data_IF_142780244638
#
_entry.id   IF_142780244638
#
_cell.length_a   1.000
_cell.length_b   1.000
_cell.length_c   1.000
_cell.angle_alpha   90.00
_cell.angle_beta   90.00
_cell.angle_gamma   90.00
#
_symmetry.space_group_name_H-M   'P 1'
#
loop_
_entity.id
_entity.type
_entity.pdbx_description
1 polymer ?
#
# COMPACT_ATOMS: atom_id res chain seq x y z
N UNK A 1 24.61 -3.79 60.75
CA UNK A 1 23.82 -4.07 59.68
C UNK A 1 22.50 -3.37 59.99
N UNK A 2 22.08 -3.16 58.64
CA UNK A 2 20.82 -2.03 58.47
C UNK A 2 19.46 -3.40 59.18
N UNK A 3 19.31 -2.12 60.38
CA UNK A 3 17.57 -2.78 60.62
C UNK A 3 16.49 -2.29 59.81
N UNK A 4 15.48 -3.53 59.54
CA UNK A 4 14.09 -3.33 58.83
C UNK A 4 13.63 -2.11 59.30
N UNK A 5 13.29 -1.27 58.41
CA UNK A 5 12.60 0.28 58.95
C UNK A 5 10.71 0.25 59.16
N UNK A 6 10.63 -1.30 59.15
CA UNK A 6 9.15 -2.02 60.00
C UNK A 6 9.55 -1.65 61.28
N UNK A 7 10.32 -1.76 61.97
CA UNK A 7 10.62 -1.70 63.65
C UNK A 7 10.75 -0.24 63.79
N UNK A 8 10.64 0.61 63.35
CA UNK A 8 10.56 1.84 63.42
C UNK A 8 9.26 2.51 63.56
N UNK A 9 8.85 3.27 64.20
CA UNK A 9 7.86 4.18 63.90
C UNK A 9 8.74 5.63 63.84
N UNK A 10 8.16 6.02 62.28
CA UNK A 10 9.21 7.96 62.14
C UNK A 10 7.86 8.24 61.74
N UNK A 11 8.46 9.59 62.75
CA UNK A 11 7.17 10.65 62.62
C UNK A 11 8.34 12.33 62.70
N UNK A 12 7.90 12.77 62.81
CA UNK A 12 8.07 14.27 62.44
C UNK A 12 8.43 14.74 64.25
N UNK A 13 7.71 15.13 64.59
CA UNK A 13 7.92 15.42 65.99
C UNK A 13 7.91 14.75 66.98
N UNK A 14 7.72 14.39 68.58
CA UNK A 14 7.57 13.51 69.88
C UNK A 14 5.94 14.28 70.18
N UNK A 15 5.39 15.64 69.97
CA UNK A 15 4.34 15.29 70.11
C UNK A 15 3.39 15.42 69.16
N UNK A 16 3.80 14.40 67.86
CA UNK A 16 2.87 13.65 67.37
C UNK A 16 2.28 12.72 67.90
N UNK A 17 2.80 11.77 68.45
CA UNK A 17 3.14 10.94 69.35
C UNK A 17 2.12 11.17 70.15
N UNK A 18 0.96 9.89 71.00
CA UNK A 18 -0.25 10.12 71.94
C UNK A 18 0.16 8.88 72.39
N UNK A 19 0.32 9.39 73.80
CA UNK A 19 0.96 8.09 74.86
C UNK A 19 -0.46 8.03 76.00
N UNK A 20 -1.40 6.72 76.32
CA UNK A 20 -0.44 5.35 75.90
C UNK A 20 -1.53 4.92 74.40
N UNK A 21 -1.02 4.98 73.42
CA UNK A 21 -1.39 4.42 71.96
C UNK A 21 -1.20 3.07 71.82
N UNK A 22 -1.90 2.55 70.83
CA UNK A 22 -1.48 1.09 70.87
C UNK A 22 -0.35 0.09 70.91
N UNK A 23 1.22 1.17 71.09
CA UNK A 23 2.47 0.92 71.19
C UNK A 23 2.92 0.08 72.52
N UNK A 24 3.27 -1.52 71.58
CA UNK A 24 4.00 -2.20 72.61
C UNK A 24 5.07 -2.09 73.76
N UNK A 25 5.74 -2.85 74.63
CA UNK A 25 6.89 -1.78 75.41
C UNK A 25 7.61 -2.43 74.37
N UNK A 26 8.70 -1.42 74.51
CA UNK A 26 9.99 -1.33 73.52
C UNK A 26 9.51 -0.78 71.75
N UNK A 27 8.44 -0.74 71.75
CA UNK A 27 8.33 0.28 70.44
C UNK A 27 9.55 1.34 70.08
N UNK A 28 10.57 1.42 68.92
CA UNK A 28 11.27 2.19 68.73
C UNK A 28 10.64 3.22 67.60
N UNK A 29 10.58 4.54 68.33
CA UNK A 29 10.35 5.90 67.48
C UNK A 29 11.84 6.50 67.22
N UNK A 30 11.79 6.79 65.55
CA UNK A 30 12.51 7.78 65.52
C UNK A 30 11.95 9.00 65.03
N UNK A 31 12.32 10.04 65.89
CA UNK A 31 12.00 11.76 65.47
C UNK A 31 12.62 12.32 64.44
N UNK A 32 12.41 12.70 63.03
CA UNK A 32 13.47 13.04 62.34
C UNK A 32 13.74 15.02 62.21
N UNK A 33 12.52 15.51 63.02
CA UNK A 33 12.90 17.06 62.98
C UNK A 33 14.32 17.16 63.38
N UNK A 34 14.73 18.23 62.80
CA UNK A 34 16.09 19.01 62.91
C UNK A 34 16.85 19.27 64.55
N UNK A 35 16.04 19.75 64.97
CA UNK A 35 15.46 20.01 66.81
C UNK A 35 15.76 19.25 67.64
N UNK A 36 15.03 17.90 66.97
CA UNK A 36 14.79 16.57 68.12
C UNK A 36 16.25 15.62 67.47
N UNK A 37 15.96 14.97 66.39
CA UNK A 37 16.34 14.17 65.57
C UNK A 37 17.27 12.97 66.63
N UNK A 38 16.00 12.01 67.20
CA UNK A 38 16.76 11.36 68.36
C UNK A 38 15.81 9.85 68.38
N UNK A 39 16.37 8.72 68.91
CA UNK A 39 15.42 7.59 68.78
C UNK A 39 15.19 7.72 70.02
N UNK A 40 13.74 7.38 70.57
CA UNK A 40 13.44 6.65 72.01
C UNK A 40 12.98 5.74 71.55
N UNK A 41 12.57 5.07 72.99
CA UNK A 41 11.80 3.84 73.22
C UNK A 41 10.65 3.68 73.91
N UNK A 42 9.69 3.50 73.96
CA UNK A 42 8.37 3.52 74.95
C UNK A 42 8.47 2.01 75.56
N UNK A 43 8.07 2.84 77.19
CA UNK A 43 8.25 2.17 78.06
C UNK A 43 6.73 2.25 78.75
N UNK A 44 6.26 1.31 79.16
CA UNK A 44 4.96 0.69 79.47
C UNK A 44 4.80 1.05 81.03
N UNK A 45 6.10 0.72 81.83
CA UNK A 45 6.14 0.59 83.06
C UNK A 45 5.98 2.34 83.59
N UNK A 46 6.78 3.37 82.84
CA UNK A 46 6.67 4.64 83.23
C UNK A 46 5.82 5.62 81.98
N UNK A 47 4.65 4.53 80.91
CA UNK A 47 3.73 5.32 79.95
C UNK A 47 4.95 6.57 79.29
N UNK A 48 6.48 6.91 79.47
CA UNK A 48 6.93 7.56 78.54
C UNK A 48 7.69 6.76 77.28
N UNK A 49 8.66 8.43 76.65
CA UNK A 49 9.54 7.56 76.03
C UNK A 49 11.10 8.13 76.48
N UNK A 50 11.68 7.05 76.13
CA UNK A 50 12.82 7.18 77.44
C UNK A 50 13.81 6.72 76.04
N UNK A 51 14.64 8.14 75.60
CA UNK A 51 15.88 7.97 74.91
C UNK A 51 17.23 7.11 75.27
N UNK A 52 17.45 6.72 73.71
CA UNK A 52 18.10 5.22 73.85
C UNK A 52 19.66 5.69 72.74
N UNK A 53 20.83 5.10 73.24
CA UNK A 53 22.12 5.67 71.93
C UNK A 53 22.49 3.93 71.64
N UNK A 54 21.49 3.24 71.67
CA UNK A 54 21.58 1.53 71.25
C UNK A 54 21.96 1.86 69.61
N UNK A 55 20.76 2.93 68.87
CA UNK A 55 20.76 3.39 67.48
C UNK A 55 21.04 4.48 66.97
N UNK A 56 21.11 4.73 66.01
CA UNK A 56 21.56 5.90 64.95
C UNK A 56 20.92 5.80 63.58
N UNK A 57 20.18 7.15 63.90
CA UNK A 57 19.73 7.13 62.05
C UNK A 57 20.13 8.01 61.46
N UNK A 58 20.56 7.64 59.76
CA UNK A 58 20.88 8.53 58.93
C UNK A 58 19.73 8.92 57.52
N UNK A 59 19.88 10.17 57.13
CA UNK A 59 18.74 10.51 56.11
C UNK A 59 18.92 10.19 54.61
N UNK A 60 18.36 9.16 54.79
CA UNK A 60 18.78 8.79 52.82
C UNK A 60 17.80 9.07 51.81
N UNK A 61 18.73 9.03 50.55
CA UNK A 61 17.83 9.91 49.28
C UNK A 61 16.59 8.94 48.78
N UNK A 62 15.59 9.16 49.27
CA UNK A 62 14.23 8.18 48.54
C UNK A 62 13.69 8.48 47.17
N UNK A 63 14.44 9.69 46.43
CA UNK A 63 13.62 9.64 44.75
C UNK A 63 15.10 9.33 44.17
N UNK A 64 15.76 8.19 44.20
CA UNK A 64 16.43 8.05 43.31
C UNK A 64 16.28 7.23 42.38
N UNK A 65 16.02 7.86 40.84
CA UNK A 65 15.44 6.85 39.74
C UNK A 65 16.30 6.60 39.05
N UNK A 66 16.72 4.93 39.08
CA UNK A 66 17.66 4.73 38.22
C UNK A 66 17.56 4.49 36.51
N UNK A 67 18.08 5.84 35.89
CA UNK A 67 17.52 5.24 34.33
C UNK A 67 18.67 4.37 34.17
N UNK A 68 18.39 3.46 33.27
CA UNK A 68 19.72 2.46 32.81
C UNK A 68 19.70 3.15 31.21
N UNK A 69 20.25 3.63 30.61
CA UNK A 69 20.52 3.57 29.09
C UNK A 69 21.41 3.39 28.37
N UNK A 70 21.51 2.05 27.62
CA UNK A 70 21.89 1.33 26.48
C UNK A 70 22.15 2.04 25.30
N UNK A 71 23.18 2.56 25.58
CA UNK A 71 23.82 3.32 24.05
C UNK A 71 25.46 2.62 23.60
N UNK A 72 24.54 1.78 22.72
CA UNK A 72 25.34 1.25 22.04
C UNK A 72 26.95 1.84 21.43
N UNK A 73 28.55 1.32 22.00
CA UNK A 73 29.23 2.27 21.72
C UNK A 73 29.39 2.81 20.08
N UNK A 74 30.20 3.65 19.66
CA UNK A 74 30.04 4.03 18.45
C UNK A 74 30.86 3.16 17.87
N UNK A 75 31.73 1.88 17.90
CA UNK A 75 32.05 0.80 17.33
C UNK A 75 31.18 -0.19 17.38
N UNK A 76 29.99 -0.32 17.45
CA UNK A 76 28.87 -0.88 17.44
C UNK A 76 28.10 -0.47 16.25
N UNK A 77 28.52 0.24 15.46
CA UNK A 77 27.66 0.23 14.60
C UNK A 77 27.63 -0.72 13.66
N UNK A 78 26.23 -1.20 13.14
CA UNK A 78 25.76 -2.35 12.53
C UNK A 78 26.23 -1.74 11.07
N UNK A 79 27.38 -2.45 10.33
CA UNK A 79 27.76 -1.84 9.22
C UNK A 79 26.74 -2.84 8.55
N UNK A 80 25.76 -1.27 7.41
CA UNK A 80 24.84 -1.52 6.59
C UNK A 80 25.28 -2.49 5.23
N UNK A 81 26.64 -2.35 5.30
CA UNK A 81 27.50 -2.86 4.08
C UNK A 81 27.70 -4.75 4.18
N UNK A 82 27.36 -5.45 5.11
CA UNK A 82 27.61 -6.68 5.20
C UNK A 82 26.22 -7.46 5.19
N UNK A 83 24.70 -6.93 4.93
CA UNK A 83 24.08 -7.25 4.97
C UNK A 83 22.60 -6.73 4.07
N UNK A 84 22.26 -7.47 2.91
CA UNK A 84 21.56 -7.39 1.44
C UNK A 84 20.49 -7.76 1.85
N UNK A 85 19.35 -6.79 1.37
CA UNK A 85 17.80 -7.12 1.56
C UNK A 85 17.19 -7.14 0.41
N UNK A 86 17.09 -7.94 0.08
CA UNK A 86 16.47 -9.04 -0.96
C UNK A 86 14.98 -9.13 -1.13
N UNK A 87 14.36 -8.04 -1.95
CA UNK A 87 12.64 -8.10 -2.39
C UNK A 87 11.83 -8.77 -3.08
N UNK A 88 11.40 -10.10 -2.48
CA UNK A 88 10.77 -10.94 -3.60
C UNK A 88 9.48 -10.81 -4.04
N UNK A 89 8.62 -10.45 -5.14
CA UNK A 89 7.11 -10.60 -5.78
C UNK A 89 7.24 -11.95 -5.81
N UNK A 90 6.21 -12.84 -5.58
CA UNK A 90 6.05 -14.14 -5.70
C UNK A 90 4.39 -14.14 -6.36
N UNK A 91 4.01 -14.59 -7.43
CA UNK A 91 3.03 -14.85 -7.58
C UNK A 91 2.58 -16.69 -7.93
N UNK A 92 2.35 -17.50 -6.55
CA UNK A 92 1.60 -18.75 -6.31
C UNK A 92 0.93 -18.99 -7.58
N UNK A 93 1.37 -20.31 -8.60
CA UNK A 93 0.40 -21.13 -9.16
C UNK A 93 -0.85 -21.12 -9.10
N UNK A 94 -0.63 -22.12 -7.80
CA UNK A 94 -2.31 -22.07 -7.09
C UNK A 94 -2.86 -20.63 -7.32
N UNK A 95 -2.52 -19.44 -6.85
CA UNK A 95 -3.65 -18.62 -6.73
C UNK A 95 -4.08 -17.74 -8.71
N UNK A 96 -2.90 -18.30 -8.91
CA UNK A 96 -3.16 -18.01 -10.74
C UNK A 96 -4.02 -18.47 -10.96
N UNK A 97 -3.67 -19.98 -11.01
CA UNK A 97 -5.11 -20.89 -11.61
C UNK A 97 -6.43 -20.72 -10.77
N UNK A 98 -6.56 -20.38 -9.23
CA UNK A 98 -7.81 -19.81 -8.96
C UNK A 98 -8.27 -18.66 -9.52
N UNK A 99 -7.61 -17.43 -9.57
CA UNK A 99 -8.13 -16.09 -9.64
C UNK A 99 -8.99 -16.24 -11.38
N UNK A 100 -7.60 -16.54 -12.18
CA UNK A 100 -8.48 -17.04 -13.15
C UNK A 100 -9.64 -17.88 -13.59
N UNK A 101 -9.80 -18.88 -12.79
CA UNK A 101 -11.05 -19.83 -13.11
C UNK A 101 -12.08 -18.81 -12.49
N UNK A 102 -12.05 -18.27 -11.16
CA UNK A 102 -12.58 -16.90 -10.59
C UNK A 102 -13.31 -15.80 -11.10
N UNK A 103 -12.48 -15.60 -12.21
CA UNK A 103 -12.41 -14.31 -13.41
C UNK A 103 -14.06 -15.01 -14.50
N UNK A 104 -13.60 -16.11 -14.87
CA UNK A 104 -14.19 -16.99 -15.62
C UNK A 104 -15.74 -17.36 -15.38
N UNK A 105 -15.63 -17.75 -14.12
CA UNK A 105 -16.70 -18.96 -13.43
C UNK A 105 -17.70 -17.75 -12.35
N UNK A 106 -17.18 -16.82 -11.93
CA UNK A 106 -17.56 -15.89 -10.54
C UNK A 106 -16.64 -16.54 -9.27
N UNK A 107 -18.08 -16.50 -8.12
CA UNK A 107 -17.65 -17.27 -7.00
C UNK A 107 -17.19 -15.91 -5.92
N UNK A 108 -16.30 -16.72 -5.27
CA UNK A 108 -15.61 -16.06 -4.01
C UNK A 108 -14.15 -15.54 -4.68
N UNK A 109 -13.58 -14.51 -4.47
CA UNK A 109 -12.61 -13.76 -5.04
C UNK A 109 -11.32 -14.50 -4.22
N UNK A 110 -10.42 -15.42 -5.22
CA UNK A 110 -9.28 -15.38 -4.24
C UNK A 110 -8.51 -14.52 -3.79
N UNK A 111 -7.83 -14.71 -2.55
CA UNK A 111 -7.12 -13.72 -2.04
C UNK A 111 -5.40 -14.51 -2.33
N UNK A 112 -4.84 -13.07 -2.53
CA UNK A 112 -3.21 -13.61 -2.51
C UNK A 112 -3.17 -13.67 -1.09
N UNK A 113 -1.58 -14.71 -1.13
CA UNK A 113 -1.07 -15.23 0.31
C UNK A 113 -0.36 -13.70 0.84
N UNK A 114 -0.69 -14.40 2.28
CA UNK A 114 0.28 -13.02 3.31
C UNK A 114 1.65 -13.06 2.64
N UNK A 115 2.95 -12.20 3.34
CA UNK A 115 4.00 -12.05 2.99
C UNK A 115 4.56 -13.52 4.22
N UNK A 116 4.02 -13.41 5.45
CA UNK A 116 4.49 -14.49 6.24
C UNK A 116 4.09 -15.96 5.63
N UNK A 117 2.56 -16.35 5.30
CA UNK A 117 2.02 -17.41 4.73
C UNK A 117 3.42 -17.94 3.24
N UNK A 118 3.79 -16.52 2.58
CA UNK A 118 5.19 -17.03 1.34
C UNK A 118 6.16 -17.32 2.14
N UNK A 119 6.51 -16.65 3.57
CA UNK A 119 7.71 -16.55 4.20
C UNK A 119 7.57 -18.36 4.62
N UNK A 120 6.34 -18.71 5.49
CA UNK A 120 7.16 -19.83 5.82
C UNK A 120 7.09 -21.03 4.71
N UNK A 121 6.32 -20.97 3.57
CA UNK A 121 6.32 -21.97 2.56
C UNK A 121 7.03 -21.75 1.90
N UNK A 122 8.27 -20.74 1.55
CA UNK A 122 9.32 -20.77 0.98
C UNK A 122 10.65 -20.69 1.57
N UNK A 123 10.69 -20.16 2.24
CA UNK A 123 12.00 -20.09 3.50
C UNK A 123 12.60 -21.33 3.42
N UNK A 124 12.32 -22.70 3.27
CA UNK A 124 12.87 -23.61 3.68
C UNK A 124 14.12 -23.99 2.64
N UNK A 125 13.74 -23.58 1.27
CA UNK A 125 14.47 -23.35 0.00
C UNK A 125 15.13 -21.93 -0.46
N UNK A 126 14.80 -21.20 -0.12
CA UNK A 126 15.02 -19.75 -0.14
C UNK A 126 16.43 -19.24 0.63
N UNK A 127 16.35 -20.25 1.69
CA UNK A 127 17.58 -19.89 2.63
C UNK A 127 18.38 -19.96 3.06
N UNK A 128 18.23 -21.60 1.91
CA UNK A 128 19.67 -22.61 1.85
C UNK A 128 20.29 -21.81 0.43
N UNK A 129 19.76 -20.92 -0.38
CA UNK A 129 20.60 -20.74 -1.61
C UNK A 129 20.99 -18.97 -1.21
N UNK A 130 20.41 -18.41 -0.33
CA UNK A 130 20.70 -17.12 0.26
C UNK A 130 21.73 -17.04 0.95
N UNK A 131 22.53 -15.85 1.02
CA UNK A 131 24.23 -15.29 1.80
C UNK A 131 23.33 -15.52 3.34
N UNK A 132 24.21 -15.91 4.50
CA UNK A 132 24.00 -15.57 5.47
C UNK A 132 23.47 -14.39 6.02
N UNK A 133 24.22 -13.35 5.74
CA UNK A 133 23.43 -12.40 5.81
C UNK A 133 22.19 -11.83 5.25
N UNK A 134 21.79 -12.25 4.04
CA UNK A 134 20.88 -11.71 3.54
C UNK A 134 19.62 -11.90 3.78
N UNK A 135 18.66 -10.66 4.01
CA UNK A 135 17.64 -10.82 4.38
C UNK A 135 16.44 -10.83 3.67
N UNK A 136 15.60 -11.73 3.09
CA UNK A 136 14.74 -11.91 2.28
C UNK A 136 13.35 -11.34 2.56
N UNK A 137 12.67 -10.50 1.98
CA UNK A 137 11.13 -9.67 2.32
C UNK A 137 10.49 -10.50 1.05
N UNK A 138 9.19 -10.83 1.14
CA UNK A 138 8.22 -11.64 0.74
C UNK A 138 7.30 -10.62 0.23
N UNK A 139 7.18 -10.50 -0.92
CA UNK A 139 5.59 -9.84 -0.92
C UNK A 139 4.57 -10.44 -2.26
N UNK A 140 4.06 -10.47 -1.59
CA UNK A 140 2.69 -11.35 -2.18
C UNK A 140 2.55 -10.29 -3.70
N UNK A 141 2.16 -11.16 -5.00
CA UNK A 141 1.69 -10.48 -6.09
C UNK A 141 0.35 -10.10 -6.25
N UNK A 142 -0.25 -9.13 -6.07
CA UNK A 142 -1.85 -9.26 -6.85
C UNK A 142 -2.15 -9.34 -8.25
N UNK A 143 -3.24 -9.60 -8.88
CA UNK A 143 -4.13 -9.16 -9.98
C UNK A 143 -4.52 -7.83 -9.62
N UNK A 144 -4.45 -6.95 -11.21
CA UNK A 144 -4.84 -5.68 -11.30
C UNK A 144 -5.50 -5.60 -12.62
N UNK A 145 -7.26 -6.08 -12.64
CA UNK A 145 -7.89 -6.37 -13.49
C UNK A 145 -8.31 -5.36 -14.46
N UNK A 146 -7.67 -5.12 -15.64
CA UNK A 146 -8.44 -4.24 -16.53
C UNK A 146 -9.03 -4.85 -17.63
N UNK A 147 -10.11 -3.78 -17.63
CA UNK A 147 -11.55 -4.14 -18.48
C UNK A 147 -12.60 -5.11 -17.89
N UNK A 148 -13.86 -4.93 -18.61
CA UNK A 148 -14.94 -5.71 -18.70
C UNK A 148 -15.73 -5.45 -16.84
N UNK A 149 -16.61 -6.46 -16.61
CA UNK A 149 -17.85 -5.87 -15.38
C UNK A 149 -16.98 -6.39 -14.23
N UNK A 150 -16.06 -6.83 -14.12
CA UNK A 150 -15.43 -7.04 -12.62
C UNK A 150 -13.87 -6.25 -12.15
N UNK A 151 -13.79 -5.61 -13.16
CA UNK A 151 -12.85 -4.24 -13.44
C UNK A 151 -13.28 -3.65 -12.18
N UNK A 152 -12.33 -2.56 -11.60
CA UNK A 152 -12.83 -1.30 -11.05
C UNK A 152 -12.81 -0.39 -11.50
N UNK A 153 -14.33 0.40 -11.44
CA UNK A 153 -14.81 1.15 -12.62
C UNK A 153 -14.22 2.43 -13.28
N UNK A 154 -12.64 2.51 -12.69
CA UNK A 154 -12.01 3.52 -13.34
C UNK A 154 -11.12 2.46 -14.61
N UNK A 155 -11.16 1.17 -14.40
CA UNK A 155 -10.60 0.83 -15.61
C UNK A 155 -11.41 0.46 -16.24
N UNK A 156 -12.69 0.07 -16.19
CA UNK A 156 -14.07 -0.45 -17.38
C UNK A 156 -13.69 0.54 -18.56
N UNK A 157 -13.61 -0.22 -19.59
CA UNK A 157 -13.83 0.13 -20.45
C UNK A 157 -14.84 -0.36 -21.87
N UNK A 158 -15.00 0.48 -23.06
CA UNK A 158 -15.36 -0.48 -24.04
C UNK A 158 -14.78 -0.33 -25.20
N UNK A 159 -14.33 -1.83 -26.00
CA UNK A 159 -13.75 -1.59 -27.67
C UNK A 159 -14.72 -1.22 -28.55
N UNK A 160 -14.18 0.03 -28.94
CA UNK A 160 -15.26 -0.07 -30.62
C UNK A 160 -14.05 -0.38 -31.19
N UNK A 161 -14.92 -0.67 -32.41
CA UNK A 161 -14.28 -1.83 -33.38
C UNK A 161 -15.17 -1.52 -34.85
N UNK A 162 -14.20 -1.06 -35.67
CA UNK A 162 -14.79 -1.19 -37.08
C UNK A 162 -14.10 -2.51 -38.37
N UNK A 163 -15.61 -3.03 -38.19
CA UNK A 163 -15.28 -4.20 -39.53
C UNK A 163 -14.72 -3.86 -40.73
N UNK A 164 -13.69 -4.62 -41.43
CA UNK A 164 -13.99 -4.30 -42.94
C UNK A 164 -15.08 -4.87 -43.64
N UNK A 165 -15.51 -4.12 -44.50
CA UNK A 165 -16.37 -4.18 -45.21
C UNK A 165 -16.28 -5.50 -46.22
N UNK A 166 -15.19 -5.28 -46.33
CA UNK A 166 -14.66 -6.62 -47.15
C UNK A 166 -14.81 -7.99 -46.90
N UNK A 167 -14.59 -7.90 -45.44
CA UNK A 167 -14.50 -9.54 -44.81
C UNK A 167 -15.48 -10.07 -44.85
N UNK A 168 -16.17 -11.31 -45.27
CA UNK A 168 -16.92 -12.27 -44.98
C UNK A 168 -17.35 -13.06 -43.47
N UNK A 169 -16.39 -12.35 -42.50
CA UNK A 169 -16.70 -13.02 -41.30
C UNK A 169 -17.79 -11.96 -40.58
N UNK A 170 -18.23 -12.79 -39.74
CA UNK A 170 -19.46 -12.39 -38.67
C UNK A 170 -19.08 -11.16 -37.84
N UNK A 171 -19.91 -10.39 -37.47
CA UNK A 171 -19.39 -9.20 -36.45
C UNK A 171 -19.23 -10.19 -34.92
N UNK A 172 -19.96 -11.24 -34.61
CA UNK A 172 -19.51 -11.96 -33.51
C UNK A 172 -18.49 -13.06 -33.61
N UNK A 173 -17.94 -13.28 -34.26
CA UNK A 173 -17.05 -14.27 -34.94
C UNK A 173 -15.83 -12.83 -34.54
N UNK A 174 -15.59 -11.34 -34.46
CA UNK A 174 -15.25 -10.78 -34.50
C UNK A 174 -14.76 -10.31 -33.20
N UNK A 175 -16.03 -10.29 -32.60
CA UNK A 175 -15.51 -9.90 -31.21
C UNK A 175 -15.08 -10.92 -30.43
N UNK A 176 -15.04 -12.38 -30.51
CA UNK A 176 -14.86 -13.66 -30.08
C UNK A 176 -12.82 -13.35 -30.32
N UNK A 177 -12.62 -13.06 -31.90
CA UNK A 177 -11.19 -12.94 -32.03
C UNK A 177 -10.47 -11.67 -31.04
N UNK A 178 -11.55 -10.76 -31.02
CA UNK A 178 -10.92 -9.65 -30.40
C UNK A 178 -10.31 -9.64 -28.63
N UNK A 179 -11.78 -10.62 -27.94
CA UNK A 179 -11.65 -11.49 -26.84
C UNK A 179 -10.33 -11.83 -26.82
N UNK A 180 -9.91 -13.44 -27.70
CA UNK A 180 -9.37 -14.29 -27.28
C UNK A 180 -7.79 -13.59 -27.47
N UNK A 181 -7.38 -12.53 -28.72
CA UNK A 181 -6.10 -11.57 -29.12
C UNK A 181 -6.33 -10.95 -27.53
N UNK A 182 -6.97 -10.16 -26.83
CA UNK A 182 -6.68 -9.20 -25.89
C UNK A 182 -6.30 -9.93 -24.60
N UNK A 183 -6.87 -11.43 -24.55
CA UNK A 183 -6.14 -12.29 -23.38
C UNK A 183 -4.96 -13.00 -23.74
N UNK A 184 -4.89 -13.43 -25.02
CA UNK A 184 -3.05 -13.52 -25.13
C UNK A 184 -1.80 -12.37 -25.14
N UNK A 185 -2.78 -11.14 -25.18
CA UNK A 185 -1.64 -10.50 -24.77
C UNK A 185 -1.46 -10.07 -23.61
N UNK A 186 -2.71 -10.25 -22.71
CA UNK A 186 -2.75 -10.65 -21.22
C UNK A 186 -2.52 -11.39 -20.27
N UNK A 187 -1.98 -12.38 -21.38
CA UNK A 187 -0.98 -13.80 -20.98
C UNK A 187 0.44 -13.42 -19.81
N UNK A 188 0.60 -14.07 -18.81
CA UNK A 188 1.19 -13.95 -17.86
C UNK A 188 3.04 -13.63 -18.55
N UNK A 189 3.20 -14.57 -19.26
CA UNK A 189 4.93 -14.20 -20.15
C UNK A 189 4.99 -13.25 -20.75
N UNK A 190 4.08 -11.93 -21.01
CA UNK A 190 4.00 -10.70 -21.78
C UNK A 190 4.46 -9.55 -20.41
N UNK A 191 4.24 -9.57 -19.53
CA UNK A 191 4.48 -8.59 -18.43
C UNK A 191 4.91 -8.79 -17.28
N UNK A 192 5.98 -8.05 -17.24
CA UNK A 192 6.51 -7.60 -15.58
C UNK A 192 5.61 -6.82 -14.34
N UNK A 193 6.03 -7.77 -13.18
CA UNK A 193 5.31 -7.20 -11.94
C UNK A 193 6.18 -5.56 -12.31
N UNK A 194 4.76 -4.54 -12.02
CA UNK A 194 5.03 -3.01 -11.78
C UNK A 194 4.82 -2.54 -13.38
N UNK A 195 4.59 -3.63 -14.34
CA UNK A 195 4.92 -2.92 -15.06
C UNK A 195 3.78 -1.57 -15.82
N UNK A 196 3.84 -1.27 -17.06
CA UNK A 196 2.90 -0.05 -17.53
C UNK A 196 2.44 -0.75 -18.80
N UNK A 197 0.57 -0.72 -18.71
CA UNK A 197 0.31 -0.83 -19.84
C UNK A 197 0.16 0.54 -20.76
N UNK A 198 0.09 -0.02 -22.29
CA UNK A 198 0.32 1.04 -22.56
C UNK A 198 -1.19 0.42 -24.05
N UNK A 199 -2.07 1.28 -24.79
CA UNK A 199 -3.55 1.37 -25.35
C UNK A 199 -2.60 0.99 -26.71
N UNK A 200 -1.51 1.71 -27.00
CA UNK A 200 -1.11 1.70 -28.42
C UNK A 200 -0.34 0.38 -28.97
N UNK A 201 0.06 0.00 -27.77
CA UNK A 201 0.31 -1.45 -28.09
C UNK A 201 -0.95 -2.77 -28.79
N UNK A 202 -1.89 -2.69 -27.53
CA UNK A 202 -2.61 -3.48 -27.38
C UNK A 202 -3.60 -3.07 -28.58
N UNK A 203 -3.60 -2.21 -29.08
CA UNK A 203 -4.45 -1.97 -30.47
C UNK A 203 -3.63 -2.40 -31.82
N UNK A 204 -2.16 -2.00 -31.97
CA UNK A 204 -1.12 -2.62 -32.59
C UNK A 204 -1.11 -4.32 -32.42
N UNK A 205 -1.56 -5.04 -31.47
CA UNK A 205 -1.07 -6.23 -30.99
C UNK A 205 -2.55 -6.74 -31.68
N UNK A 206 -3.54 -6.35 -31.47
CA UNK A 206 -5.19 -6.19 -32.14
C UNK A 206 -5.43 -6.01 -33.35
N UNK A 207 -4.65 -5.10 -34.21
CA UNK A 207 -4.62 -4.72 -35.16
C UNK A 207 -4.04 -5.59 -36.39
N UNK A 208 -2.77 -6.51 -35.76
CA UNK A 208 -1.89 -7.15 -36.45
C UNK A 208 -2.29 -8.90 -36.43
N UNK A 209 -3.19 -8.93 -35.35
CA UNK A 209 -3.88 -10.67 -34.85
C UNK A 209 -5.01 -10.74 -35.82
N UNK A 210 -6.08 -9.58 -36.28
CA UNK A 210 -7.37 -9.33 -36.91
C UNK A 210 -7.21 -9.13 -38.18
N UNK A 211 -5.96 -8.88 -39.00
CA UNK A 211 -6.07 -8.17 -40.04
C UNK A 211 -6.21 -9.93 -41.41
N UNK A 212 -6.96 -9.32 -42.38
CA UNK A 212 -7.27 -7.89 -43.20
C UNK A 212 -8.64 -7.96 -42.33
N UNK A 213 -9.50 -8.42 -41.48
CA UNK A 213 -10.73 -8.13 -40.96
C UNK A 213 -11.53 -7.31 -40.12
N UNK A 214 -10.08 -6.24 -39.75
CA UNK A 214 -10.59 -5.60 -38.81
C UNK A 214 -10.09 -4.40 -39.31
N UNK A 215 -10.34 -2.96 -39.55
CA UNK A 215 -10.29 -2.24 -39.87
C UNK A 215 -9.15 -0.59 -38.94
N UNK A 216 -10.09 -0.90 -37.65
CA UNK A 216 -9.83 0.41 -36.29
C UNK A 216 -10.25 -0.67 -34.81
N UNK A 217 -9.88 0.12 -34.41
CA UNK A 217 -9.85 -0.64 -32.82
C UNK A 217 -9.69 0.78 -31.72
N UNK A 218 -10.89 1.32 -31.32
CA UNK A 218 -10.27 2.47 -30.06
C UNK A 218 -10.97 1.90 -28.39
N UNK A 219 -10.34 2.48 -27.58
CA UNK A 219 -11.05 2.39 -26.27
C UNK A 219 -11.91 3.59 -25.94
N UNK A 220 -12.59 3.04 -25.03
CA UNK A 220 -13.64 4.52 -24.66
C UNK A 220 -13.89 3.59 -23.23
N UNK A 221 -13.92 4.73 -22.39
CA UNK A 221 -13.82 4.73 -20.83
C UNK A 221 -15.44 4.21 -20.56
N UNK A 222 -16.02 3.73 -19.71
CA UNK A 222 -16.83 3.74 -19.18
C UNK A 222 -17.48 4.63 -17.92
N UNK A 223 -16.72 5.22 -16.98
CA UNK A 223 -17.10 6.27 -15.84
C UNK A 223 -16.99 7.28 -16.64
N UNK A 224 -17.84 7.92 -15.72
CA UNK A 224 -18.23 9.41 -16.15
C UNK A 224 -17.36 10.14 -15.92
N UNK A 225 -16.75 11.49 -16.76
CA UNK A 225 -15.29 12.22 -16.36
C UNK A 225 -14.33 11.47 -16.77
N UNK A 226 -14.33 10.39 -17.42
CA UNK A 226 -13.77 9.90 -18.04
C UNK A 226 -13.70 10.06 -19.46
N UNK A 227 -12.37 11.09 -20.04
CA UNK A 227 -12.37 11.25 -21.35
C UNK A 227 -11.57 9.93 -22.52
N UNK A 228 -12.04 9.94 -23.99
CA UNK A 228 -11.07 9.35 -24.84
C UNK A 228 -9.61 9.98 -24.30
N UNK A 229 -8.16 8.76 -24.12
CA UNK A 229 -7.47 8.92 -23.80
C UNK A 229 -6.55 8.47 -22.70
N UNK A 230 -8.07 8.52 -21.39
CA UNK A 230 -7.75 8.25 -19.98
C UNK A 230 -6.91 7.06 -19.90
N UNK A 231 -7.18 5.98 -20.32
CA UNK A 231 -6.77 4.39 -20.23
C UNK A 231 -5.56 4.27 -21.25
N UNK A 232 -5.10 5.39 -21.94
CA UNK A 232 -4.10 4.50 -22.95
C UNK A 232 -3.10 4.12 -22.29
N UNK A 233 -2.54 4.79 -20.68
CA UNK A 233 -1.72 4.13 -19.87
C UNK A 233 -2.37 3.85 -18.89
N UNK A 234 -2.03 2.84 -18.03
CA UNK A 234 -2.43 1.97 -16.66
C UNK A 234 -1.47 1.70 -16.48
N UNK A 235 -0.45 2.28 -15.16
CA UNK A 235 0.68 1.55 -14.54
C UNK A 235 -0.14 0.77 -13.13
N UNK A 236 0.92 -0.18 -13.15
CA UNK A 236 0.71 -1.02 -12.03
C UNK A 236 1.57 -0.92 -11.32
N UNK A 237 1.50 -1.53 -9.45
CA UNK A 237 2.46 -0.82 -8.86
C UNK A 237 2.96 -2.52 -8.68
N UNK A 238 3.89 -2.68 -7.92
CA UNK A 238 5.75 -3.20 -7.90
C UNK A 238 5.17 -4.58 -7.78
N UNK A 239 4.19 -4.90 -7.16
CA UNK A 239 3.74 -5.98 -6.86
C UNK A 239 2.12 -6.63 -7.46
N UNK A 240 2.10 -5.48 -8.60
CA UNK A 240 0.55 -5.97 -9.71
C UNK A 240 1.28 -6.52 -10.99
N UNK A 241 0.29 -7.27 -11.36
CA UNK A 241 0.40 -8.11 -12.56
C UNK A 241 -0.90 -7.93 -13.61
N UNK A 242 -1.00 -7.74 -14.48
CA UNK A 242 -2.49 -7.23 -15.29
C UNK A 242 -2.80 -8.44 -15.46
N UNK A 243 -4.22 -8.20 -15.58
CA UNK A 243 -5.11 -9.73 -16.44
C UNK A 243 -6.15 -8.83 -16.98
N UNK A 244 -6.70 -9.25 -17.78
CA UNK A 244 -8.16 -8.66 -18.64
C UNK A 244 -8.80 -9.46 -17.84
N UNK A 245 -10.29 -8.44 -17.44
CA UNK A 245 -11.41 -9.14 -17.66
C UNK A 245 -12.32 -9.01 -18.71
N UNK A 246 -12.40 -8.81 -19.57
CA UNK A 246 -12.98 -7.86 -20.92
C UNK A 246 -13.74 -9.65 -21.16
N UNK A 247 -14.84 -9.31 -21.56
CA UNK A 247 -15.81 -10.22 -22.28
C UNK A 247 -16.55 -9.69 -23.54
N UNK A 248 -17.11 -10.19 -24.58
CA UNK A 248 -17.97 -9.58 -26.09
C UNK A 248 -18.55 -9.06 -25.79
N UNK A 249 -19.48 -8.33 -24.41
CA UNK A 249 -20.06 -7.40 -24.18
C UNK A 249 -19.70 -6.23 -24.21
N UNK A 250 -18.30 -6.33 -23.82
CA UNK A 250 -17.11 -4.88 -23.60
C UNK A 250 -16.75 -4.49 -25.01
N UNK A 251 -17.01 -5.35 -26.19
CA UNK A 251 -17.00 -5.05 -27.37
C UNK A 251 -17.72 -4.09 -28.10
N UNK A 252 -17.99 -3.32 -28.76
CA UNK A 252 -19.10 -2.84 -29.52
C UNK A 252 -18.99 -2.52 -31.01
N UNK A 253 -19.91 -3.33 -32.13
CA UNK A 253 -19.15 -2.69 -33.40
C UNK A 253 -20.12 -1.81 -33.67
N UNK A 254 -18.79 -0.64 -34.76
CA UNK A 254 -19.49 0.84 -34.85
C UNK A 254 -19.07 1.01 -36.72
N UNK A 255 -19.64 1.27 -37.36
CA UNK A 255 -19.53 1.96 -38.75
C UNK A 255 -18.32 2.36 -39.37
N UNK A 256 -18.22 3.52 -38.37
CA UNK A 256 -17.11 4.55 -38.56
C UNK A 256 -17.08 5.13 -36.94
N UNK A 257 -15.46 5.76 -36.85
CA UNK A 257 -15.20 6.40 -35.48
C UNK A 257 -15.86 7.77 -36.06
N UNK A 258 -16.42 8.81 -34.94
CA UNK A 258 -17.38 9.87 -34.86
C UNK A 258 -17.03 10.25 -33.57
N UNK A 259 -17.33 11.80 -33.12
CA UNK A 259 -17.21 12.54 -31.59
C UNK A 259 -17.97 11.45 -31.34
N UNK A 260 -19.55 11.23 -31.57
CA UNK A 260 -20.49 10.55 -30.90
C UNK A 260 -20.00 9.76 -30.26
N UNK A 261 -19.00 8.57 -30.82
CA UNK A 261 -18.67 7.46 -30.07
C UNK A 261 -17.25 7.33 -29.73
N UNK A 262 -16.67 8.50 -29.27
CA UNK A 262 -15.51 8.78 -28.78
C UNK A 262 -15.33 9.42 -26.73
N UNK A 263 -17.10 9.52 -26.28
CA UNK A 263 -17.07 10.56 -25.15
C UNK A 263 -16.33 11.84 -25.06
N UNK A 264 -15.46 12.33 -26.12
CA UNK A 264 -14.49 13.21 -26.45
C UNK A 264 -14.90 14.57 -25.72
N UNK A 265 -14.13 14.92 -24.60
CA UNK A 265 -14.79 16.25 -24.22
C UNK A 265 -14.35 17.41 -24.93
N UNK A 266 -13.80 17.73 -26.34
CA UNK A 266 -13.70 18.60 -27.23
C UNK A 266 -14.10 18.74 -28.80
N UNK A 267 -14.08 19.17 -29.67
CA UNK A 267 -14.32 19.16 -31.06
C UNK A 267 -14.16 17.98 -32.00
N UNK A 268 -13.95 16.88 -31.63
CA UNK A 268 -13.73 15.63 -32.57
C UNK A 268 -14.46 16.48 -33.87
N UNK A 269 -13.19 16.72 -34.31
CA UNK A 269 -13.20 16.60 -36.23
C UNK A 269 -13.21 15.90 -36.89
N UNK A 270 -14.68 14.60 -37.63
CA UNK A 270 -14.95 13.56 -37.79
C UNK A 270 -14.92 14.19 -39.26
N UNK A 271 -13.68 13.96 -40.46
CA UNK A 271 -13.80 14.36 -41.98
C UNK A 271 -14.05 13.39 -42.24
N UNK A 272 -14.84 12.61 -42.87
CA UNK A 272 -15.92 11.42 -43.68
C UNK A 272 -15.81 12.41 -45.05
N UNK A 273 -14.53 12.13 -45.82
CA UNK A 273 -14.55 12.20 -46.82
C UNK A 273 -15.00 11.01 -47.98
N UNK A 274 -16.63 11.20 -48.10
CA UNK A 274 -16.64 10.09 -49.15
C UNK A 274 -16.47 10.65 -50.54
N UNK A 275 -15.35 10.41 -50.79
CA UNK A 275 -14.73 10.56 -52.18
C UNK A 275 -14.52 9.61 -52.76
N UNK A 276 -15.29 8.35 -53.86
CA UNK A 276 -15.13 7.50 -54.82
C UNK A 276 -13.55 7.74 -55.49
N UNK A 277 -12.76 6.80 -55.59
CA UNK A 277 -11.85 6.88 -56.72
C UNK A 277 -9.98 7.30 -56.28
N UNK A 278 -9.32 6.38 -56.18
CA UNK A 278 -8.03 6.49 -56.73
C UNK A 278 -7.04 7.35 -55.19
N UNK A 279 -5.94 6.55 -54.91
CA UNK A 279 -4.46 7.03 -55.22
C UNK A 279 -4.40 7.31 -53.25
N UNK A 280 -3.56 6.34 -52.83
CA UNK A 280 -2.75 6.43 -51.36
C UNK A 280 -2.59 7.81 -51.01
N UNK A 281 -2.66 8.05 -49.95
CA UNK A 281 -1.82 8.92 -49.10
C UNK A 281 -1.88 8.68 -47.44
N UNK A 282 -0.88 9.08 -46.69
CA UNK A 282 -1.03 8.23 -45.29
C UNK A 282 -1.08 9.90 -44.42
N UNK A 283 -1.46 9.59 -43.49
CA UNK A 283 -1.99 10.27 -41.98
C UNK A 283 -1.01 10.86 -41.74
N UNK A 284 -0.25 11.57 -41.12
CA UNK A 284 0.70 12.51 -40.51
C UNK A 284 -0.27 13.33 -39.52
N UNK A 285 -0.22 13.05 -38.27
CA UNK A 285 -0.57 14.07 -37.03
C UNK A 285 -0.22 15.39 -37.68
N UNK A 286 -0.83 16.39 -36.85
CA UNK A 286 -0.65 18.08 -37.32
C UNK A 286 -1.17 18.57 -35.82
N UNK A 287 -0.25 19.29 -35.17
CA UNK A 287 -0.15 19.85 -34.23
C UNK A 287 -0.98 21.48 -33.73
N UNK A 288 -1.70 21.61 -33.18
CA UNK A 288 -2.43 22.69 -32.94
C UNK A 288 -1.73 24.28 -32.57
N UNK A 289 -1.81 25.07 -33.41
CA UNK A 289 -1.71 26.28 -33.30
C UNK A 289 -2.93 27.34 -32.67
N UNK A 290 -2.63 27.63 -31.57
CA UNK A 290 -3.77 28.46 -30.63
C UNK A 290 -3.63 29.99 -31.55
N UNK A 291 -4.69 30.65 -31.71
CA UNK A 291 -4.74 32.27 -32.29
C UNK A 291 -5.37 32.68 -31.27
N UNK A 292 -5.34 33.68 -30.28
CA UNK A 292 -5.76 34.55 -29.51
C UNK A 292 -6.02 35.55 -29.99
N UNK A 293 -7.36 35.84 -30.07
CA UNK A 293 -7.94 36.93 -30.12
C UNK A 293 -7.94 38.42 -29.71
N UNK A 294 -6.93 39.32 -30.11
CA UNK A 294 -6.59 40.56 -29.53
C UNK A 294 -7.42 42.20 -29.98
N UNK A 295 -8.48 42.31 -29.56
CA UNK A 295 -9.86 43.39 -29.60
C UNK A 295 -8.60 44.92 -29.11
N UNK A 296 -8.40 45.76 -30.11
CA UNK A 296 -7.58 46.86 -30.36
C UNK A 296 -8.65 47.61 -30.53
N UNK A 297 -9.06 48.96 -29.39
CA UNK A 297 -9.97 50.26 -29.59
C UNK A 297 -9.34 50.91 -28.85
N UNK A 298 -9.22 51.78 -30.52
CA UNK A 298 -8.29 53.15 -30.45
C UNK A 298 -9.33 54.61 -30.05
N UNK A 299 -8.63 55.36 -29.34
CA UNK A 299 -9.25 56.60 -28.93
C UNK A 299 -7.73 57.26 -28.23
N UNK A 300 -7.15 57.86 -28.59
CA UNK A 300 -7.98 59.44 -28.59
C UNK A 300 -7.28 60.74 -27.87
N UNK A 301 -6.05 61.82 -28.05
CA UNK A 301 -5.72 62.78 -27.47
C UNK A 301 -4.68 62.43 -26.47
#
# INVERSE_FOLDING_TARGET
>A
RPYATTNFIITKNESSIVLPGTYTDGQLFYFYDTAEDVIKKYSSASNSLVTTTDYFARKGRGTLYFQYQHFAGNNTRIDPSVSNIMDLYILERTYDTLFRRWLRAGGSKPAPSTSDQLRITYAGKLNEVKGLSDQIIYHPVSYKILFGTRAEEEYQATFKVVKNPESNVSNSVIKTMVINTLNQFFALNNFDFGDTFYFTELATHIHNRLAPHLLTVVIVPNQTGQGFGSLFQITGTSNEIFISGATVDDVTMIDAIGANQLQASGTVVTSTTTTTSTARSTSAVSGTTTTGSGTVSGTGY
#
